data_IF_418583035806
#
_entry.id   IF_418583035806
#
_cell.length_a   1.000
_cell.length_b   1.000
_cell.length_c   1.000
_cell.angle_alpha   90.00
_cell.angle_beta   90.00
_cell.angle_gamma   90.00
#
_symmetry.space_group_name_H-M   'P 1'
#
loop_
_entity.id
_entity.type
_entity.pdbx_description
1 polymer ?
#
# COMPACT_ATOMS: atom_id res chain seq x y z
N UNK A 1 -12.51 -14.55 -12.16
CA UNK A 1 -12.02 -13.96 -10.91
C UNK A 1 -10.59 -13.33 -10.92
N UNK A 2 -10.04 -12.96 -12.46
CA UNK A 2 -8.67 -12.39 -13.11
C UNK A 2 -8.30 -11.32 -13.10
N UNK A 3 -8.94 -10.35 -13.23
CA UNK A 3 -9.16 -8.77 -13.55
C UNK A 3 -9.10 -7.60 -12.70
N UNK A 4 -8.87 -8.29 -11.48
CA UNK A 4 -9.47 -7.64 -10.07
C UNK A 4 -7.75 -6.70 -10.09
N UNK A 5 -6.53 -7.12 -10.21
CA UNK A 5 -5.43 -6.63 -10.44
C UNK A 5 -5.14 -5.55 -12.19
N UNK A 6 -4.18 -4.69 -12.06
CA UNK A 6 -4.01 -3.66 -13.53
C UNK A 6 -2.67 -5.20 -13.94
N UNK A 7 -2.38 -4.01 -15.20
CA UNK A 7 -1.59 -4.99 -16.31
C UNK A 7 -0.30 -5.31 -15.20
N UNK A 8 0.54 -6.79 -15.51
CA UNK A 8 1.75 -7.11 -14.29
C UNK A 8 2.52 -7.52 -15.57
N UNK A 9 4.18 -7.71 -15.30
CA UNK A 9 5.18 -7.78 -16.20
C UNK A 9 4.94 -9.28 -15.88
N UNK A 10 6.16 -10.23 -16.50
CA UNK A 10 6.49 -11.64 -16.58
C UNK A 10 6.83 -11.73 -15.55
N UNK A 11 7.41 -11.06 -14.27
CA UNK A 11 7.65 -11.31 -13.15
C UNK A 11 6.40 -10.77 -12.10
N UNK A 12 4.87 -10.95 -12.15
CA UNK A 12 3.80 -10.64 -11.65
C UNK A 12 4.36 -9.03 -11.05
N UNK A 13 5.30 -7.90 -11.71
CA UNK A 13 5.45 -6.94 -10.77
C UNK A 13 3.93 -5.91 -11.54
N UNK A 14 3.63 -5.33 -10.89
CA UNK A 14 2.58 -3.81 -11.78
C UNK A 14 3.19 -3.31 -12.61
N UNK A 15 2.69 -3.50 -13.74
CA UNK A 15 2.98 -2.88 -15.33
C UNK A 15 2.72 -1.35 -14.58
N UNK A 16 3.75 -0.24 -15.45
CA UNK A 16 3.59 0.78 -15.34
C UNK A 16 2.04 1.37 -15.76
N UNK A 17 0.86 1.74 -15.95
CA UNK A 17 -0.36 2.25 -16.16
C UNK A 17 0.11 3.71 -16.76
N UNK A 18 -0.54 3.97 -17.85
CA UNK A 18 -0.75 5.56 -18.25
C UNK A 18 -1.82 5.93 -17.41
N UNK A 19 -1.72 7.21 -16.98
CA UNK A 19 -2.81 8.08 -16.22
C UNK A 19 -2.62 9.37 -16.99
N UNK A 20 -4.40 9.72 -16.79
CA UNK A 20 -4.08 11.48 -17.55
C UNK A 20 -3.15 12.18 -16.66
N UNK A 21 -3.01 13.52 -17.04
CA UNK A 21 -2.07 14.38 -16.30
C UNK A 21 -2.70 14.96 -15.79
N UNK A 22 -3.37 14.93 -14.90
CA UNK A 22 -4.99 15.29 -13.83
C UNK A 22 -4.92 14.23 -12.91
N UNK A 23 -4.85 12.88 -13.27
CA UNK A 23 -4.32 11.87 -12.40
C UNK A 23 -2.94 12.15 -11.76
N UNK A 24 -1.40 12.18 -13.16
CA UNK A 24 -0.42 12.40 -12.52
C UNK A 24 0.19 13.65 -11.54
N UNK A 25 -0.35 14.68 -11.54
CA UNK A 25 -0.54 15.98 -10.62
C UNK A 25 -1.26 15.39 -9.55
N UNK A 26 -2.31 14.98 -9.39
CA UNK A 26 -2.67 14.82 -7.93
C UNK A 26 -1.86 13.62 -7.22
N UNK A 27 -1.53 12.54 -8.28
CA UNK A 27 -0.05 11.81 -7.04
C UNK A 27 0.49 12.40 -6.49
N UNK A 28 1.45 13.26 -7.79
CA UNK A 28 2.72 13.78 -7.12
C UNK A 28 2.60 14.83 -6.03
N UNK A 29 1.12 15.36 -5.91
CA UNK A 29 0.52 16.16 -4.81
C UNK A 29 0.69 15.51 -3.64
N UNK A 30 0.04 14.37 -3.83
CA UNK A 30 -0.25 13.30 -2.49
C UNK A 30 0.72 12.97 -1.91
N UNK A 31 1.99 12.31 -2.68
CA UNK A 31 3.48 11.69 -2.17
C UNK A 31 3.52 13.26 -1.62
N UNK A 32 3.83 14.35 -1.72
CA UNK A 32 4.78 15.42 -1.75
C UNK A 32 4.37 15.69 -0.06
N UNK A 33 2.49 15.46 -0.08
CA UNK A 33 2.18 15.61 1.31
C UNK A 33 2.18 14.62 2.12
N UNK A 34 2.21 13.09 1.78
CA UNK A 34 2.18 12.26 2.90
C UNK A 34 3.76 12.18 3.05
N UNK A 35 4.69 12.67 2.49
CA UNK A 35 6.41 12.36 2.71
C UNK A 35 6.45 10.92 3.40
N UNK A 36 7.23 10.97 4.76
CA UNK A 36 7.43 9.57 5.75
C UNK A 36 6.88 10.00 6.35
N UNK A 37 5.49 10.49 7.18
CA UNK A 37 4.95 10.14 8.41
C UNK A 37 3.66 9.88 8.02
N UNK A 38 2.94 8.59 8.07
CA UNK A 38 1.56 8.11 7.98
C UNK A 38 1.00 7.44 8.94
N UNK A 39 -0.53 7.64 9.10
CA UNK A 39 -0.79 6.95 10.31
C UNK A 39 -1.26 5.75 9.95
N UNK A 40 -1.34 4.69 10.31
CA UNK A 40 -1.60 2.93 10.48
C UNK A 40 -2.58 3.22 11.15
N UNK A 41 -4.12 2.77 10.62
CA UNK A 41 -5.12 1.77 11.29
C UNK A 41 -5.16 0.66 10.59
N UNK A 42 -4.94 -0.72 12.15
CA UNK A 42 -5.15 -1.48 11.86
C UNK A 42 -6.34 -2.47 11.98
N UNK A 43 -6.64 -3.68 10.98
CA UNK A 43 -7.83 -3.76 10.89
C UNK A 43 -7.78 -5.50 10.64
N UNK A 44 -7.88 -6.60 11.71
CA UNK A 44 -8.28 -7.83 11.43
C UNK A 44 -9.00 -8.28 11.08
N UNK A 45 -9.39 -8.89 10.63
CA UNK A 45 -10.63 -9.62 9.60
C UNK A 45 -10.35 -11.37 9.99
N UNK A 46 -10.02 -11.52 10.87
CA UNK A 46 -10.51 -12.93 11.81
C UNK A 46 -8.80 -14.07 11.23
N UNK A 47 -7.41 -13.62 11.40
CA UNK A 47 -6.18 -14.08 11.45
C UNK A 47 -5.93 -14.92 12.30
N UNK A 48 -4.54 -15.52 12.00
CA UNK A 48 -4.14 -16.58 13.44
C UNK A 48 -3.50 -15.35 14.59
N UNK A 49 -3.71 -14.31 14.82
CA UNK A 49 -2.86 -13.31 15.43
C UNK A 49 -1.18 -12.97 15.14
N UNK A 50 -0.56 -14.32 14.41
CA UNK A 50 0.64 -13.82 13.97
C UNK A 50 0.94 -12.28 13.71
N UNK A 51 0.61 -12.30 12.60
CA UNK A 51 1.01 -10.50 11.92
C UNK A 51 0.50 -9.34 13.21
N UNK A 52 -0.71 -9.51 13.90
CA UNK A 52 -1.54 -8.29 15.16
C UNK A 52 0.14 -8.20 16.17
N UNK A 53 0.74 -9.55 16.29
CA UNK A 53 2.37 -9.43 17.09
C UNK A 53 3.35 -8.99 16.39
N UNK A 54 3.11 -9.18 15.31
CA UNK A 54 4.80 -8.94 14.51
C UNK A 54 4.34 -7.36 14.81
N UNK A 55 3.24 -6.59 14.17
CA UNK A 55 2.91 -5.39 14.15
C UNK A 55 3.41 -4.63 15.69
N UNK A 56 2.50 -5.07 16.49
CA UNK A 56 2.87 -4.62 17.83
C UNK A 56 4.37 -4.92 18.37
N UNK A 57 4.69 -5.43 18.13
CA UNK A 57 6.52 -5.50 18.61
C UNK A 57 7.19 -4.42 17.82
N UNK A 58 6.81 -4.36 16.65
CA UNK A 58 7.56 -3.08 15.50
C UNK A 58 7.39 -1.73 16.08
N UNK A 59 5.72 -1.59 16.93
CA UNK A 59 5.88 -0.02 17.51
C UNK A 59 5.95 -0.33 19.03
N UNK A 60 5.71 -1.19 19.70
CA UNK A 60 6.65 -1.16 21.41
C UNK A 60 7.93 -1.14 21.36
N UNK A 61 8.89 -0.52 22.19
CA UNK A 61 9.84 -0.50 22.85
C UNK A 61 9.93 -1.56 23.40
N UNK A 62 11.47 -2.10 23.39
CA UNK A 62 11.92 -3.40 24.03
C UNK A 62 12.26 -3.16 25.25
#
# INVERSE_FOLDING_TARGET
MSNLLGPRDANGIPAPMTVDESIASMKASLLKNIKRSAYVYRVDCGGCNGCEIEIFATLSPL
#
